data_IF_382564194379
#
_entry.id   IF_382564194379
#
_cell.length_a   1.000
_cell.length_b   1.000
_cell.length_c   1.000
_cell.angle_alpha   90.00
_cell.angle_beta   90.00
_cell.angle_gamma   90.00
#
_symmetry.space_group_name_H-M   'P 1'
#
loop_
_entity.id
_entity.type
_entity.pdbx_description
1 polymer ?
#
# COMPACT_ATOMS: atom_id res chain seq x y z
N UNK A 1 -15.85 0.01 -24.26
CA UNK A 1 -15.09 -1.40 -25.26
C UNK A 1 -14.82 -1.50 -26.75
N UNK A 2 -13.86 -0.71 -26.90
CA UNK A 2 -13.28 -0.82 -28.79
C UNK A 2 -13.23 -2.26 -28.48
N UNK A 3 -14.24 -3.27 -29.05
CA UNK A 3 -13.69 -4.27 -30.09
C UNK A 3 -13.30 -4.04 -31.35
N UNK A 4 -11.85 -4.10 -31.33
CA UNK A 4 -11.54 -4.26 -32.33
C UNK A 4 -11.23 -6.18 -33.14
N UNK A 5 -11.88 -6.59 -33.89
CA UNK A 5 -11.61 -7.65 -34.55
C UNK A 5 -10.64 -7.63 -35.61
N UNK A 6 -9.67 -8.19 -35.77
CA UNK A 6 -8.53 -8.22 -37.06
C UNK A 6 -9.33 -9.06 -37.83
N UNK A 7 -10.18 -8.25 -39.05
CA UNK A 7 -10.55 -9.70 -40.15
C UNK A 7 -10.65 -8.28 -41.56
N UNK A 8 -10.11 -8.80 -42.60
CA UNK A 8 -10.41 -8.48 -43.52
C UNK A 8 -11.89 -7.89 -43.99
N UNK A 9 -12.10 -7.21 -45.20
CA UNK A 9 -13.37 -6.21 -45.04
C UNK A 9 -14.71 -6.87 -45.24
N UNK A 10 -14.56 -7.80 -45.72
CA UNK A 10 -15.79 -9.27 -46.03
C UNK A 10 -16.49 -9.61 -45.08
N UNK A 11 -15.27 -10.07 -44.53
CA UNK A 11 -15.53 -10.66 -43.01
C UNK A 11 -15.95 -9.56 -41.61
N UNK A 12 -15.76 -8.61 -42.22
CA UNK A 12 -16.51 -7.40 -41.15
C UNK A 12 -17.99 -6.93 -41.01
N UNK A 13 -18.14 -6.78 -42.51
CA UNK A 13 -20.16 -6.66 -42.67
C UNK A 13 -20.72 -7.98 -42.58
N UNK A 14 -19.98 -9.37 -42.97
CA UNK A 14 -20.97 -10.44 -42.32
C UNK A 14 -20.87 -10.77 -40.61
N UNK A 15 -20.27 -10.12 -40.03
CA UNK A 15 -20.04 -9.70 -38.37
C UNK A 15 -20.84 -9.54 -37.86
N UNK A 16 -20.90 -7.65 -38.56
CA UNK A 16 -22.29 -7.15 -38.29
C UNK A 16 -23.76 -7.31 -38.34
N UNK A 17 -23.10 -8.04 -39.74
CA UNK A 17 -24.86 -8.47 -39.84
C UNK A 17 -25.76 -9.03 -39.01
N UNK A 18 -24.76 -10.33 -38.50
CA UNK A 18 -24.90 -11.28 -37.37
C UNK A 18 -25.36 -10.46 -36.38
N UNK A 19 -24.33 -9.58 -35.46
CA UNK A 19 -24.38 -9.04 -34.42
C UNK A 19 -25.74 -7.91 -34.03
N UNK A 20 -26.12 -7.37 -35.30
CA UNK A 20 -27.03 -6.08 -35.14
C UNK A 20 -28.66 -6.59 -34.83
N UNK A 21 -29.13 -7.82 -35.29
CA UNK A 21 -30.28 -8.62 -35.35
C UNK A 21 -30.31 -9.18 -34.18
N UNK A 22 -29.03 -9.39 -33.36
CA UNK A 22 -28.85 -10.71 -32.16
C UNK A 22 -29.65 -9.98 -31.42
N UNK A 23 -30.58 -10.97 -30.64
CA UNK A 23 -31.74 -11.17 -29.60
C UNK A 23 -30.67 -10.32 -28.26
N UNK A 24 -29.52 -11.01 -27.92
CA UNK A 24 -28.71 -10.91 -27.09
C UNK A 24 -28.06 -8.91 -26.82
N UNK A 25 -28.01 -8.61 -28.57
CA UNK A 25 -27.41 -6.75 -28.56
C UNK A 25 -28.29 -6.31 -28.35
N UNK A 26 -30.09 -6.36 -29.11
CA UNK A 26 -30.88 -5.65 -28.61
C UNK A 26 -31.83 -5.46 -26.86
N UNK A 27 -31.05 -6.72 -26.50
CA UNK A 27 -31.48 -7.04 -24.73
C UNK A 27 -30.47 -6.09 -24.02
N UNK A 28 -29.33 -5.87 -24.82
CA UNK A 28 -28.56 -5.19 -23.94
C UNK A 28 -28.21 -3.53 -24.32
N UNK A 29 -28.62 -3.21 -25.45
CA UNK A 29 -29.28 -1.91 -25.68
C UNK A 29 -30.83 -1.70 -25.11
N UNK A 30 -31.32 -2.16 -25.44
CA UNK A 30 -33.13 -1.88 -24.72
C UNK A 30 -33.08 -1.94 -23.09
N UNK A 31 -32.38 -2.64 -22.28
CA UNK A 31 -32.32 -3.14 -20.80
C UNK A 31 -31.22 -1.55 -20.13
N UNK A 32 -30.85 -0.84 -20.91
CA UNK A 32 -30.34 0.42 -19.93
C UNK A 32 -30.79 1.70 -21.09
N UNK A 33 -31.59 2.80 -19.94
CA UNK A 33 -32.22 3.93 -20.17
C UNK A 33 -31.17 5.11 -20.75
N UNK A 34 -29.91 4.84 -20.90
CA UNK A 34 -29.01 6.06 -20.88
C UNK A 34 -27.63 5.40 -21.80
N UNK A 35 -28.30 4.64 -23.33
CA UNK A 35 -27.38 4.34 -24.17
C UNK A 35 -27.55 5.13 -25.21
N UNK A 36 -26.42 6.12 -25.54
CA UNK A 36 -26.48 6.78 -26.50
C UNK A 36 -25.57 5.99 -28.06
N UNK A 37 -26.31 5.78 -29.00
CA UNK A 37 -25.54 5.63 -29.79
C UNK A 37 -25.78 6.55 -30.76
N UNK A 38 -24.47 6.51 -31.20
CA UNK A 38 -24.16 7.54 -32.38
C UNK A 38 -23.98 7.28 -33.80
N UNK A 39 -24.62 7.55 -35.04
CA UNK A 39 -24.28 7.17 -36.28
C UNK A 39 -23.35 8.24 -37.22
N UNK A 40 -22.37 7.68 -37.93
CA UNK A 40 -21.43 8.56 -38.44
C UNK A 40 -22.27 8.98 -39.99
N UNK A 41 -22.17 9.66 -40.63
CA UNK A 41 -22.57 9.92 -42.27
C UNK A 41 -22.26 9.07 -43.32
N UNK A 42 -22.41 7.95 -43.67
CA UNK A 42 -22.28 7.63 -44.56
C UNK A 42 -21.03 7.76 -45.86
N UNK A 43 -21.15 9.21 -46.27
CA UNK A 43 -20.87 9.78 -47.06
C UNK A 43 -19.25 10.24 -46.44
N UNK A 44 -19.29 10.42 -45.25
CA UNK A 44 -17.52 10.32 -44.26
C UNK A 44 -16.81 8.87 -44.20
N UNK A 45 -17.70 8.04 -44.31
CA UNK A 45 -16.92 6.67 -44.50
C UNK A 45 -17.79 5.53 -44.70
N UNK A 46 -17.02 4.45 -45.41
CA UNK A 46 -17.53 3.37 -45.65
C UNK A 46 -17.69 2.05 -44.68
N UNK A 47 -17.19 2.63 -43.19
CA UNK A 47 -17.55 1.66 -42.06
C UNK A 47 -18.77 2.61 -40.86
N UNK A 48 -19.61 1.76 -41.08
CA UNK A 48 -21.38 2.40 -40.49
C UNK A 48 -20.55 1.97 -38.54
N UNK A 49 -19.81 2.81 -38.41
CA UNK A 49 -19.18 2.51 -36.64
C UNK A 49 -20.05 3.00 -35.49
N UNK A 50 -20.77 2.43 -35.14
CA UNK A 50 -21.44 2.75 -34.34
C UNK A 50 -20.61 3.06 -33.01
N UNK A 51 -20.48 4.11 -32.24
CA UNK A 51 -20.04 4.28 -31.01
C UNK A 51 -21.19 3.97 -30.13
N UNK A 52 -21.07 2.92 -29.38
CA UNK A 52 -22.03 3.01 -28.32
C UNK A 52 -21.19 3.53 -27.04
N UNK A 53 -22.19 4.29 -26.29
CA UNK A 53 -21.37 4.34 -24.71
C UNK A 53 -22.38 3.85 -23.99
N UNK A 54 -21.97 2.74 -23.19
CA UNK A 54 -22.89 2.03 -22.37
C UNK A 54 -22.51 2.57 -20.47
N UNK A 55 -23.33 3.52 -20.35
CA UNK A 55 -23.70 3.81 -19.18
C UNK A 55 -24.27 3.21 -18.16
N UNK A 56 -23.65 2.65 -17.45
CA UNK A 56 -24.09 1.79 -16.43
C UNK A 56 -24.85 2.98 -15.39
N UNK A 57 -26.08 3.54 -15.73
CA UNK A 57 -26.50 4.28 -14.58
C UNK A 57 -27.06 3.38 -13.46
N UNK A 58 -26.54 3.08 -12.47
CA UNK A 58 -26.54 3.18 -11.26
C UNK A 58 -25.58 3.15 -10.50
N UNK A 59 -26.50 4.77 -9.65
CA UNK A 59 -25.15 5.92 -9.12
C UNK A 59 -25.33 4.92 -7.80
N UNK A 60 -26.21 4.38 -7.14
CA UNK A 60 -26.72 3.39 -6.18
C UNK A 60 -26.83 1.72 -6.46
N UNK A 61 -25.50 1.67 -6.67
CA UNK A 61 -24.79 0.42 -6.68
C UNK A 61 -25.20 -0.45 -5.64
N UNK A 62 -26.19 -1.64 -5.80
CA UNK A 62 -27.02 -2.29 -4.76
C UNK A 62 -26.29 -2.84 -3.39
N UNK A 63 -26.60 -1.89 -2.17
CA UNK A 63 -26.52 -2.81 -1.05
C UNK A 63 -26.05 -4.29 -1.08
N UNK A 64 -24.72 -5.20 -0.85
CA UNK A 64 -24.57 -6.19 -0.87
C UNK A 64 -23.68 -6.66 -2.07
N UNK A 65 -23.26 -5.86 -3.24
CA UNK A 65 -22.05 -6.26 -4.13
C UNK A 65 -20.80 -6.70 -3.36
N UNK A 66 -20.32 -7.50 -3.37
CA UNK A 66 -18.94 -8.07 -2.22
C UNK A 66 -17.75 -7.78 -3.57
N UNK A 67 -16.99 -6.66 -2.85
CA UNK A 67 -15.78 -6.26 -3.64
C UNK A 67 -14.35 -7.11 -3.29
N UNK A 68 -13.48 -7.52 -3.84
CA UNK A 68 -12.58 -7.63 -2.91
C UNK A 68 -11.12 -6.92 -2.80
N UNK A 69 -10.54 -7.01 -2.27
CA UNK A 69 -9.25 -6.28 -2.20
C UNK A 69 -8.27 -5.96 -3.69
N UNK A 70 -8.51 -4.96 -3.97
CA UNK A 70 -7.58 -4.56 -5.41
C UNK A 70 -6.29 -4.84 -5.29
N UNK A 71 -6.30 -4.36 -3.87
CA UNK A 71 -4.15 -5.30 -3.97
C UNK A 71 -4.10 -6.64 -3.94
N UNK A 72 -4.66 -7.54 -3.73
CA UNK A 72 -4.75 -9.00 -4.07
C UNK A 72 -4.14 -9.30 -5.46
N UNK A 73 -4.63 -8.55 -6.59
CA UNK A 73 -4.15 -8.68 -7.99
C UNK A 73 -2.38 -8.62 -8.23
N UNK A 74 -1.91 -8.14 -6.97
CA UNK A 74 -0.24 -7.81 -7.28
C UNK A 74 0.13 -9.09 -6.41
N UNK A 75 -0.35 -9.72 -5.54
CA UNK A 75 0.01 -11.04 -4.71
C UNK A 75 0.18 -12.37 -5.41
N UNK A 76 1.29 -12.62 -5.98
CA UNK A 76 1.58 -13.46 -6.98
C UNK A 76 0.83 -14.76 -6.20
N UNK A 77 1.04 -14.79 -4.88
CA UNK A 77 0.67 -15.80 -4.19
C UNK A 77 -0.93 -15.90 -4.18
N UNK A 78 -2.23 -14.96 -4.02
CA UNK A 78 -3.23 -15.25 -4.81
C UNK A 78 -3.57 -15.31 -5.65
N UNK A 79 -2.89 -15.07 -6.93
CA UNK A 79 -2.99 -15.31 -8.10
C UNK A 79 -2.58 -16.74 -8.48
N UNK A 80 -1.83 -17.35 -8.10
CA UNK A 80 -1.23 -18.75 -7.88
C UNK A 80 -2.55 -19.51 -7.25
N UNK A 81 -2.84 -18.97 -6.23
CA UNK A 81 -4.01 -20.29 -5.42
C UNK A 81 -5.36 -19.79 -6.53
N UNK A 82 -5.17 -18.90 -6.88
CA UNK A 82 -6.83 -18.71 -7.83
C UNK A 82 -7.09 -19.93 -8.89
N UNK A 83 -5.85 -19.65 -9.84
CA UNK A 83 -5.95 -20.44 -10.73
C UNK A 83 -5.48 -21.61 -10.10
N UNK A 84 -5.18 -22.32 -9.77
CA UNK A 84 -5.47 -23.55 -8.95
C UNK A 84 -6.57 -24.23 -8.52
N UNK A 85 -7.21 -23.20 -7.85
CA UNK A 85 -8.26 -23.48 -7.36
C UNK A 85 -9.62 -23.49 -8.78
N UNK A 86 -9.48 -22.75 -9.98
CA UNK A 86 -10.20 -22.39 -10.71
C UNK A 86 -10.43 -23.92 -11.86
N UNK A 87 -8.56 -24.16 -11.95
CA UNK A 87 -8.42 -25.55 -12.28
C UNK A 87 -9.22 -26.50 -12.38
N UNK A 88 -9.26 -26.52 -10.76
CA UNK A 88 -9.77 -27.47 -9.91
C UNK A 88 -11.33 -28.18 -9.96
N UNK A 89 -11.78 -26.83 -9.95
CA UNK A 89 -13.18 -26.76 -10.22
C UNK A 89 -13.94 -26.69 -11.51
N UNK A 90 -13.05 -26.66 -12.34
CA UNK A 90 -12.95 -26.85 -13.99
C UNK A 90 -13.05 -28.29 -14.42
N UNK A 91 -12.21 -28.71 -14.02
CA UNK A 91 -11.89 -30.34 -14.06
C UNK A 91 -12.96 -31.05 -12.90
N UNK A 92 -13.49 -31.12 -12.22
CA UNK A 92 -14.31 -31.51 -11.20
C UNK A 92 -16.15 -30.89 -12.35
N UNK A 93 -16.03 -30.07 -13.27
CA UNK A 93 -17.71 -29.66 -14.15
C UNK A 93 -17.35 -30.65 -14.97
N UNK A 94 -16.07 -30.96 -15.72
CA UNK A 94 -15.79 -31.77 -16.55
C UNK A 94 -16.30 -33.39 -16.20
N UNK A 95 -16.24 -33.79 -14.97
CA UNK A 95 -16.50 -35.22 -14.83
C UNK A 95 -18.37 -35.03 -14.50
N UNK A 96 -18.98 -33.98 -14.33
CA UNK A 96 -20.44 -33.99 -13.86
C UNK A 96 -20.88 -34.58 -15.73
N UNK A 97 -21.80 -35.94 -15.53
CA UNK A 97 -22.88 -36.08 -16.60
C UNK A 97 -23.50 -35.29 -17.10
N UNK A 98 -24.37 -34.56 -16.51
CA UNK A 98 -25.43 -33.18 -16.21
C UNK A 98 -25.06 -32.05 -15.50
N UNK A 99 -24.06 -31.22 -16.54
CA UNK A 99 -24.07 -29.62 -16.07
C UNK A 99 -24.90 -28.87 -15.16
N UNK A 100 -24.82 -28.38 -14.12
CA UNK A 100 -26.15 -27.23 -13.12
C UNK A 100 -26.25 -26.22 -14.49
N UNK A 101 -27.45 -25.46 -14.32
CA UNK A 101 -27.48 -24.02 -15.15
C UNK A 101 -26.50 -23.60 -14.85
N UNK A 102 -26.21 -22.49 -16.00
CA UNK A 102 -24.99 -21.64 -16.05
C UNK A 102 -25.28 -20.22 -14.58
N UNK A 103 -26.40 -19.75 -14.79
CA UNK A 103 -26.29 -19.20 -13.29
C UNK A 103 -26.36 -19.73 -12.19
N UNK A 104 -25.91 -20.89 -11.69
CA UNK A 104 -25.40 -21.76 -10.50
C UNK A 104 -23.97 -22.18 -10.98
N UNK A 105 -23.79 -22.35 -11.72
CA UNK A 105 -21.93 -22.24 -12.35
C UNK A 105 -21.47 -21.45 -11.53
N UNK A 106 -21.73 -20.08 -12.34
CA UNK A 106 -21.59 -18.66 -11.83
C UNK A 106 -21.17 -18.32 -10.65
N UNK A 107 -22.49 -18.55 -9.40
CA UNK A 107 -22.54 -18.36 -8.21
C UNK A 107 -21.55 -19.18 -7.02
N UNK A 108 -21.20 -20.37 -7.73
CA UNK A 108 -20.69 -21.52 -7.44
C UNK A 108 -18.62 -20.45 -7.51
N UNK A 109 -18.54 -20.11 -8.93
CA UNK A 109 -17.45 -19.53 -8.68
C UNK A 109 -17.21 -18.60 -7.89
N UNK A 110 -17.89 -17.61 -8.10
CA UNK A 110 -18.52 -16.12 -6.84
C UNK A 110 -17.62 -16.94 -5.48
N UNK A 111 -18.72 -17.39 -5.03
CA UNK A 111 -18.31 -17.69 -4.02
C UNK A 111 -16.90 -18.35 -3.37
N UNK A 112 -16.37 -19.20 -4.26
CA UNK A 112 -15.32 -19.91 -4.11
C UNK A 112 -14.03 -19.18 -4.45
N UNK A 113 -14.22 -17.83 -5.57
CA UNK A 113 -13.44 -16.54 -5.17
C UNK A 113 -13.60 -15.42 -4.30
N UNK A 114 -14.93 -15.20 -3.67
CA UNK A 114 -14.78 -14.61 -2.43
C UNK A 114 -14.30 -15.42 -1.00
N UNK A 115 -14.37 -17.11 -0.79
CA UNK A 115 -13.64 -17.26 0.12
C UNK A 115 -12.30 -17.53 0.04
N UNK A 116 -11.83 -17.38 -1.01
CA UNK A 116 -10.40 -17.97 -1.29
C UNK A 116 -9.70 -16.73 -0.95
N UNK A 117 -10.17 -15.29 -1.45
CA UNK A 117 -9.90 -13.53 -1.00
C UNK A 117 -10.02 -13.17 0.54
N UNK A 118 -10.73 -14.02 1.01
CA UNK A 118 -11.13 -13.42 2.34
C UNK A 118 -10.28 -14.30 3.14
N UNK A 119 -9.96 -15.29 2.84
CA UNK A 119 -9.24 -16.38 3.75
C UNK A 119 -7.72 -15.76 3.50
N UNK A 120 -7.36 -15.68 2.24
CA UNK A 120 -5.88 -14.87 2.16
C UNK A 120 -5.95 -13.67 2.45
N UNK A 121 -6.54 -12.39 2.28
CA UNK A 121 -6.85 -11.23 3.38
C UNK A 121 -6.51 -11.38 4.46
N UNK A 122 -7.07 -12.35 4.95
CA UNK A 122 -7.08 -12.78 6.58
C UNK A 122 -5.66 -12.88 6.88
N UNK A 123 -5.30 -14.06 6.28
CA UNK A 123 -3.85 -14.09 6.38
C UNK A 123 -2.97 -13.14 6.42
N UNK A 124 -2.99 -12.21 5.46
CA UNK A 124 -1.75 -11.09 4.61
C UNK A 124 -1.90 -10.28 5.72
N UNK A 125 -3.18 -9.56 6.52
CA UNK A 125 -3.43 -8.70 7.48
C UNK A 125 -2.83 -9.56 8.29
N UNK A 126 -2.97 -10.60 9.02
CA UNK A 126 -2.02 -10.62 10.32
C UNK A 126 -0.84 -10.75 10.08
N UNK A 127 -0.42 -11.55 8.91
CA UNK A 127 1.44 -11.65 8.74
C UNK A 127 1.65 -10.23 9.17
N UNK A 128 1.44 -8.66 8.31
CA UNK A 128 1.71 -7.48 8.00
C UNK A 128 1.72 -6.85 9.15
N UNK A 129 0.59 -7.19 10.18
CA UNK A 129 0.82 -6.61 11.89
C UNK A 129 1.58 -7.12 12.69
N UNK A 130 1.95 -8.67 12.46
CA UNK A 130 3.16 -9.35 13.16
C UNK A 130 4.59 -8.82 12.74
N UNK A 131 5.08 -8.71 11.44
CA UNK A 131 5.83 -7.71 10.92
C UNK A 131 6.34 -6.47 11.74
N UNK A 132 5.26 -5.97 11.66
CA UNK A 132 4.86 -4.36 11.88
C UNK A 132 5.64 -4.24 13.06
N UNK A 133 4.71 -5.13 14.06
CA UNK A 133 5.14 -5.15 15.55
C UNK A 133 6.55 -5.69 15.91
N UNK A 134 7.23 -6.72 14.96
CA UNK A 134 8.72 -6.79 15.33
C UNK A 134 9.37 -5.78 14.60
N UNK A 135 9.67 -4.85 13.85
CA UNK A 135 9.67 -4.10 12.81
C UNK A 135 10.13 -2.83 13.92
N UNK A 136 8.84 -2.37 14.60
CA UNK A 136 8.49 -1.16 16.04
C UNK A 136 9.55 -2.16 16.96
N UNK A 137 9.89 -3.43 17.67
CA UNK A 137 10.82 -3.50 18.56
C UNK A 137 11.53 -3.43 17.85
N UNK A 138 12.35 -3.60 17.04
CA UNK A 138 13.76 -3.11 16.51
C UNK A 138 14.27 -1.86 16.31
N UNK A 139 13.30 -1.22 15.90
CA UNK A 139 13.40 0.26 16.55
C UNK A 139 13.52 0.75 17.84
N UNK A 140 11.97 0.51 18.30
CA UNK A 140 12.69 0.51 20.18
C UNK A 140 13.73 -0.02 20.74
N UNK A 141 14.28 -1.23 20.22
CA UNK A 141 16.17 -1.49 20.51
C UNK A 141 16.62 -0.56 20.29
N UNK A 142 16.66 -0.26 18.43
CA UNK A 142 18.06 0.67 18.96
C UNK A 142 18.02 2.43 19.52
N UNK A 143 16.75 3.26 18.96
CA UNK A 143 16.21 3.87 19.92
C UNK A 143 16.94 4.05 22.05
N UNK A 144 16.43 3.07 22.32
CA UNK A 144 17.10 2.48 23.94
C UNK A 144 18.71 2.19 23.81
N UNK A 145 19.29 1.70 22.73
CA UNK A 145 20.78 1.58 22.97
C UNK A 145 21.54 3.12 22.27
N UNK A 146 20.81 3.72 21.10
CA UNK A 146 21.44 5.74 21.36
C UNK A 146 20.88 6.03 22.61
N UNK A 147 20.26 5.97 23.08
CA UNK A 147 19.96 6.80 24.43
C UNK A 147 21.14 6.20 25.76
N UNK A 148 21.39 4.83 25.19
CA UNK A 148 22.00 4.49 26.51
C UNK A 148 23.37 4.82 26.21
N UNK A 149 24.00 4.70 25.06
CA UNK A 149 25.40 5.39 24.09
C UNK A 149 25.67 6.77 25.07
N UNK A 150 24.85 7.62 24.84
CA UNK A 150 24.47 9.18 24.66
C UNK A 150 25.14 9.14 26.39
N UNK A 151 24.38 7.97 27.35
CA UNK A 151 24.57 8.74 28.34
C UNK A 151 26.10 7.89 29.18
N UNK A 152 26.82 7.31 28.43
CA UNK A 152 27.54 6.51 28.33
C UNK A 152 28.93 7.59 27.97
N UNK A 153 28.23 8.37 26.85
CA UNK A 153 29.26 9.67 26.41
C UNK A 153 29.29 10.23 27.45
N UNK A 154 28.57 10.95 27.47
CA UNK A 154 27.49 11.81 29.13
C UNK A 154 28.65 11.56 30.38
N UNK A 155 28.40 10.32 30.93
CA UNK A 155 29.20 9.99 31.91
C UNK A 155 30.88 9.55 31.76
N UNK A 156 31.62 9.64 30.94
CA UNK A 156 32.57 9.47 30.39
C UNK A 156 33.25 11.15 30.11
N UNK A 157 32.65 11.64 29.59
CA UNK A 157 32.71 13.65 29.74
C UNK A 157 32.74 14.12 30.62
N UNK A 158 32.12 13.52 31.79
CA UNK A 158 32.42 13.75 33.49
C UNK A 158 33.23 13.57 33.76
N UNK A 159 33.56 12.15 33.80
CA UNK A 159 34.74 11.56 34.41
C UNK A 159 36.14 11.94 33.86
N UNK A 160 35.67 12.28 32.55
CA UNK A 160 37.36 12.68 32.03
C UNK A 160 38.00 14.15 32.11
N UNK A 161 36.75 14.86 33.38
CA UNK A 161 37.58 16.07 33.67
C UNK A 161 37.28 17.45 32.15
N UNK A 162 36.67 16.40 31.00
CA UNK A 162 36.43 17.25 29.96
C UNK A 162 35.09 18.56 29.99
N UNK A 163 35.16 18.88 30.98
CA UNK A 163 34.09 20.41 31.39
C UNK A 163 32.86 19.95 31.42
N UNK A 164 32.59 20.25 32.54
CA UNK A 164 31.19 20.76 32.95
C UNK A 164 30.69 22.33 32.27
N UNK A 165 29.50 21.69 31.75
CA UNK A 165 29.01 23.09 30.81
C UNK A 165 28.13 24.07 31.40
N UNK A 166 28.49 25.23 32.94
CA UNK A 166 27.40 25.80 33.55
C UNK A 166 26.17 25.90 32.80
N UNK A 167 26.38 26.55 31.41
CA UNK A 167 24.99 27.18 30.44
C UNK A 167 24.97 26.06 29.25
N UNK A 168 25.32 25.04 29.10
CA UNK A 168 25.33 24.43 27.90
C UNK A 168 26.00 25.08 26.89
N UNK A 169 26.60 25.68 26.97
CA UNK A 169 27.28 26.61 25.62
C UNK A 169 27.89 25.54 24.43
N UNK A 170 27.55 26.18 23.52
CA UNK A 170 28.10 25.22 22.20
C UNK A 170 28.93 26.19 21.20
N UNK A 171 29.16 27.29 21.76
CA UNK A 171 30.42 28.29 20.78
C UNK A 171 31.58 27.85 21.10
N UNK A 172 32.43 27.76 20.20
CA UNK A 172 33.85 27.27 20.50
C UNK A 172 34.59 28.96 21.09
N UNK A 173 34.25 30.27 20.54
CA UNK A 173 34.60 31.25 20.89
C UNK A 173 34.36 31.70 22.67
N UNK A 174 33.23 31.22 22.88
CA UNK A 174 32.98 31.56 24.12
C UNK A 174 33.66 30.57 25.56
N UNK A 175 33.78 28.97 25.17
CA UNK A 175 34.41 27.63 25.38
C UNK A 175 36.32 28.37 26.13
N UNK A 176 36.69 29.51 24.91
CA UNK A 176 38.42 29.45 24.50
C UNK A 176 38.28 30.80 25.86
N UNK A 177 37.31 31.72 25.65
CA UNK A 177 37.26 32.95 26.80
C UNK A 177 37.09 32.24 28.19
N UNK A 178 36.51 31.39 28.58
CA UNK A 178 36.66 30.97 30.03
C UNK A 178 37.32 30.10 30.07
N UNK A 179 38.20 29.61 29.11
CA UNK A 179 39.46 28.75 29.64
C UNK A 179 40.38 29.79 29.83
N UNK A 180 40.49 30.65 29.38
CA UNK A 180 41.70 31.80 29.89
C UNK A 180 41.68 32.54 30.93
N UNK A 181 40.10 32.51 30.99
CA UNK A 181 39.52 32.92 32.99
C UNK A 181 39.76 32.37 33.85
N UNK A 182 40.24 31.26 33.41
CA UNK A 182 39.82 30.30 34.65
C UNK A 182 41.71 29.54 34.86
N UNK A 183 42.20 29.41 33.59
CA UNK A 183 43.88 29.67 33.73
C UNK A 183 44.52 31.26 34.40
N UNK A 184 43.95 31.73 34.63
CA UNK A 184 44.35 33.42 35.20
C UNK A 184 43.56 33.10 36.55
N UNK A 185 42.68 32.67 36.49
CA UNK A 185 42.21 32.47 38.29
C UNK A 185 42.84 31.33 39.07
N UNK A 186 43.23 30.48 38.44
CA UNK A 186 43.38 28.97 39.12
C UNK A 186 45.16 29.10 39.38
N UNK A 187 45.89 30.03 38.89
CA UNK A 187 47.52 30.39 39.43
C UNK A 187 47.62 31.09 40.54
N UNK A 188 46.40 31.65 41.14
CA UNK A 188 46.58 32.18 42.55
C UNK A 188 45.77 30.97 43.36
N UNK A 189 46.08 29.91 44.37
CA UNK A 189 45.57 29.39 45.04
C UNK A 189 46.66 29.99 46.16
N UNK A 190 45.59 31.17 46.71
CA UNK A 190 46.28 31.05 48.44
C UNK A 190 46.41 29.82 49.22
N UNK A 191 47.49 29.73 50.00
CA UNK A 191 47.67 28.85 50.82
C UNK A 191 46.60 28.39 51.99
N UNK A 192 45.83 27.40 51.64
CA UNK A 192 45.25 27.16 52.39
C UNK A 192 45.54 26.81 53.96
N UNK A 193 45.32 27.06 54.81
CA UNK A 193 46.37 27.26 56.05
C UNK A 193 45.12 26.16 57.17
N UNK A 194 45.54 25.69 58.05
CA UNK A 194 44.54 24.77 58.12
C UNK A 194 43.94 25.34 60.27
N UNK A 195 42.52 25.47 60.25
CA UNK A 195 41.63 26.01 61.35
C UNK A 195 42.29 26.62 62.59
N UNK A 196 43.31 25.50 63.02
CA UNK A 196 44.30 25.81 64.06
C UNK A 196 45.51 27.00 64.30
N UNK A 197 45.46 27.47 63.14
CA UNK A 197 46.87 28.54 63.36
C UNK A 197 45.83 29.71 63.51
N UNK A 198 45.01 30.33 63.17
CA UNK A 198 43.88 31.51 63.51
C UNK A 198 44.54 32.41 64.52
N UNK A 199 45.33 31.45 65.43
CA UNK A 199 45.07 32.75 66.91
C UNK A 199 46.79 33.50 67.30
N UNK A 200 47.37 33.93 66.32
CA UNK A 200 48.92 34.22 66.14
C UNK A 200 48.76 35.44 65.45
N UNK A 201 47.82 36.20 64.37
CA UNK A 201 47.92 37.71 64.04
C UNK A 201 47.17 38.69 65.13
#
# INVERSE_FOLDING_TARGET
MNIYAPATTTQRYTFYDNLLPSTYFNLIVAGNHSNHIQFILQEWTDHALLSVNLKFDNPDHDFGIWRANPSLTKNTYFIEQLHKTLDKFHSQLTQISSPPDAQSIWDNIKELIKTLARSISRFNGEWRQRQLKRLQKKRNRILRSGHIQQEIVNTLALRSGIRWRENGEKAAGVLKRIIKQQTTTQSTLPTIIHPSHWQQL
#
